data_IF_471810247314
#
_entry.id   IF_471810247314
#
_cell.length_a   1.000
_cell.length_b   1.000
_cell.length_c   1.000
_cell.angle_alpha   90.00
_cell.angle_beta   90.00
_cell.angle_gamma   90.00
#
_symmetry.space_group_name_H-M   'P 1'
#
loop_
_entity.id
_entity.type
_entity.pdbx_description
1 polymer ?
#
# COMPACT_ATOMS: atom_id res chain seq x y z
N UNK A 1 -32.27 -45.81 -42.82
CA UNK A 1 -32.81 -44.81 -41.83
C UNK A 1 -31.86 -44.70 -40.70
N UNK A 2 -31.39 -45.37 -40.01
CA UNK A 2 -30.48 -45.52 -39.17
C UNK A 2 -29.17 -44.98 -39.22
N UNK A 3 -28.41 -45.09 -40.64
CA UNK A 3 -26.92 -44.80 -40.42
C UNK A 3 -26.98 -42.67 -40.70
N UNK A 4 -28.13 -41.81 -41.53
CA UNK A 4 -28.20 -40.63 -41.27
C UNK A 4 -28.74 -40.07 -40.18
N UNK A 5 -28.82 -40.47 -39.16
CA UNK A 5 -29.10 -40.16 -37.92
C UNK A 5 -27.67 -39.93 -37.05
N UNK A 6 -27.28 -41.00 -37.38
CA UNK A 6 -25.73 -40.73 -36.16
C UNK A 6 -24.78 -39.91 -37.33
N UNK A 7 -25.11 -39.19 -38.39
CA UNK A 7 -24.07 -38.37 -39.27
C UNK A 7 -24.17 -37.23 -38.42
N UNK A 8 -26.04 -37.14 -38.37
CA UNK A 8 -26.57 -35.61 -38.19
C UNK A 8 -26.13 -35.22 -36.53
N UNK A 9 -26.19 -36.52 -35.58
CA UNK A 9 -25.45 -36.14 -33.74
C UNK A 9 -24.35 -36.12 -34.07
N UNK A 10 -23.29 -36.18 -35.13
CA UNK A 10 -22.09 -35.92 -34.78
C UNK A 10 -21.74 -34.86 -35.34
N UNK A 11 -22.63 -34.44 -36.59
CA UNK A 11 -22.29 -33.18 -37.06
C UNK A 11 -22.67 -31.94 -35.83
N UNK A 12 -23.92 -32.24 -35.13
CA UNK A 12 -24.54 -31.17 -34.06
C UNK A 12 -23.53 -31.35 -33.11
N UNK A 13 -22.83 -32.48 -32.64
CA UNK A 13 -21.68 -32.12 -31.89
C UNK A 13 -20.62 -31.84 -31.75
N UNK A 14 -19.85 -31.38 -33.35
CA UNK A 14 -18.59 -30.51 -33.65
C UNK A 14 -19.50 -28.99 -33.75
N UNK A 15 -20.69 -28.82 -33.90
CA UNK A 15 -20.97 -27.41 -33.79
C UNK A 15 -21.14 -26.75 -32.31
N UNK A 16 -21.49 -27.93 -31.60
CA UNK A 16 -21.33 -27.30 -29.35
C UNK A 16 -20.15 -27.33 -29.46
N UNK A 17 -18.63 -27.81 -29.60
CA UNK A 17 -17.46 -27.29 -29.39
C UNK A 17 -16.86 -25.95 -29.80
N UNK A 18 -17.84 -24.99 -29.55
CA UNK A 18 -17.91 -23.70 -29.57
C UNK A 18 -17.06 -23.26 -28.29
N UNK A 19 -15.14 -23.77 -28.35
CA UNK A 19 -13.94 -23.69 -27.69
C UNK A 19 -13.95 -22.47 -28.46
N UNK A 20 -14.05 -21.45 -28.50
CA UNK A 20 -13.73 -20.05 -28.70
C UNK A 20 -13.03 -19.28 -26.88
N UNK A 21 -12.39 -20.38 -26.39
CA UNK A 21 -11.43 -19.71 -25.57
C UNK A 21 -10.39 -19.15 -25.96
N UNK A 22 -10.26 -17.73 -26.31
CA UNK A 22 -9.02 -16.99 -26.90
C UNK A 22 -7.99 -17.49 -26.10
N UNK A 23 -7.09 -18.33 -27.09
CA UNK A 23 -5.68 -18.67 -26.09
C UNK A 23 -4.96 -17.94 -25.12
N UNK A 24 -4.39 -18.32 -24.43
CA UNK A 24 -3.49 -17.59 -23.66
C UNK A 24 -2.54 -16.73 -24.51
N UNK A 25 -2.20 -16.65 -25.31
CA UNK A 25 -1.66 -16.68 -26.58
C UNK A 25 -2.24 -14.85 -26.83
N UNK A 26 -3.67 -14.71 -27.08
CA UNK A 26 -4.35 -13.49 -27.35
C UNK A 26 -4.71 -12.37 -26.25
N UNK A 27 -3.76 -12.90 -25.04
CA UNK A 27 -4.08 -12.00 -23.91
C UNK A 27 -2.74 -11.46 -23.24
N UNK A 28 -2.33 -10.27 -23.03
CA UNK A 28 -1.46 -9.56 -22.69
C UNK A 28 -1.61 -9.06 -21.22
N UNK A 29 -0.75 -9.78 -20.45
CA UNK A 29 -1.49 -9.65 -18.59
C UNK A 29 -0.58 -7.97 -18.25
N UNK A 30 -1.12 -7.19 -17.61
CA UNK A 30 -1.04 -5.91 -17.20
C UNK A 30 -0.44 -7.06 -15.62
N UNK A 31 0.52 -5.82 -15.41
CA UNK A 31 1.07 -6.34 -14.13
C UNK A 31 1.10 -4.97 -13.04
N UNK A 32 1.14 -3.57 -13.32
CA UNK A 32 1.46 -2.34 -12.73
C UNK A 32 0.60 -1.43 -13.73
N UNK A 33 -0.23 -0.38 -13.43
CA UNK A 33 -0.87 0.67 -13.67
C UNK A 33 -0.22 1.81 -12.87
N UNK A 34 0.62 2.67 -13.83
CA UNK A 34 0.76 4.13 -13.36
C UNK A 34 -0.12 5.12 -14.12
N UNK A 35 -0.13 6.06 -12.91
CA UNK A 35 -1.06 7.15 -13.48
C UNK A 35 -0.12 8.38 -12.76
N UNK A 36 -0.21 9.61 -14.00
CA UNK A 36 0.21 10.84 -13.64
C UNK A 36 -0.83 12.00 -13.82
N UNK A 37 -0.45 12.65 -13.70
CA UNK A 37 -1.52 14.40 -13.97
C UNK A 37 -0.62 15.52 -13.73
N UNK A 38 0.00 15.71 -15.37
CA UNK A 38 0.39 16.72 -15.81
C UNK A 38 -0.80 18.04 -16.16
N UNK A 39 -0.55 18.40 -17.57
CA UNK A 39 -1.05 19.17 -18.23
C UNK A 39 -2.64 18.19 -18.19
N UNK A 40 -2.35 17.07 -19.02
CA UNK A 40 -3.91 15.82 -18.99
C UNK A 40 -3.47 14.46 -18.11
N UNK A 41 -4.26 14.03 -17.76
CA UNK A 41 -3.66 12.33 -17.70
C UNK A 41 -3.09 11.68 -18.10
N UNK A 42 -1.99 11.36 -17.80
CA UNK A 42 -0.89 10.28 -18.59
C UNK A 42 -0.83 8.10 -17.71
N UNK A 43 -1.40 7.74 -18.28
CA UNK A 43 -1.56 6.55 -18.24
C UNK A 43 -0.38 5.48 -18.69
N UNK A 44 0.45 4.19 -18.07
CA UNK A 44 1.58 3.56 -18.53
C UNK A 44 0.57 2.51 -17.64
N UNK A 45 0.25 1.60 -18.86
CA UNK A 45 0.11 -0.09 -18.50
C UNK A 45 1.14 -0.70 -18.45
N UNK A 46 2.16 -1.40 -17.46
CA UNK A 46 3.22 -2.20 -17.63
C UNK A 46 2.90 -3.83 -17.82
N UNK A 47 2.95 -4.37 -18.95
CA UNK A 47 2.56 -5.43 -19.76
C UNK A 47 4.10 -6.52 -19.76
N UNK A 48 3.87 -7.49 -19.23
CA UNK A 48 4.77 -8.60 -19.55
C UNK A 48 4.40 -9.92 -20.79
N UNK A 49 4.93 -9.56 -21.86
CA UNK A 49 4.88 -10.34 -23.26
C UNK A 49 5.88 -11.51 -22.69
N UNK A 50 5.36 -12.89 -22.94
CA UNK A 50 6.38 -14.47 -23.29
C UNK A 50 6.32 -14.39 -24.85
N UNK A 51 7.43 -13.99 -25.53
CA UNK A 51 8.40 -14.66 -26.43
C UNK A 51 9.12 -15.76 -26.61
N UNK A 52 8.23 -16.91 -27.45
CA UNK A 52 9.15 -18.26 -27.19
C UNK A 52 10.19 -17.61 -27.69
N UNK A 53 11.67 -17.86 -27.27
CA UNK A 53 12.70 -18.35 -28.14
C UNK A 53 13.29 -19.68 -28.86
N UNK A 54 13.14 -19.08 -30.06
CA UNK A 54 13.24 -20.89 -31.10
C UNK A 54 14.41 -21.62 -30.36
N UNK A 55 15.74 -20.96 -29.75
CA UNK A 55 16.78 -21.38 -30.02
C UNK A 55 17.40 -22.33 -28.51
N UNK A 56 16.49 -21.84 -27.55
CA UNK A 56 16.88 -22.45 -25.80
C UNK A 56 15.93 -23.06 -25.44
N UNK A 57 15.18 -22.73 -25.95
CA UNK A 57 13.26 -23.65 -25.46
C UNK A 57 13.03 -22.87 -23.96
N UNK A 58 14.21 -21.76 -23.46
CA UNK A 58 13.64 -21.06 -22.26
C UNK A 58 12.69 -19.70 -22.75
N UNK A 59 11.21 -19.39 -21.94
CA UNK A 59 10.32 -18.21 -22.20
C UNK A 59 11.59 -17.17 -22.13
N UNK A 60 11.72 -15.86 -22.67
CA UNK A 60 12.12 -14.53 -21.90
C UNK A 60 10.66 -13.61 -21.84
N UNK A 61 10.31 -13.16 -20.88
CA UNK A 61 9.14 -12.60 -20.31
C UNK A 61 10.21 -10.71 -20.50
N UNK A 62 9.67 -10.17 -21.49
CA UNK A 62 9.60 -8.94 -22.06
C UNK A 62 8.79 -8.08 -21.26
N UNK A 63 9.23 -7.11 -20.77
CA UNK A 63 8.35 -6.05 -19.81
C UNK A 63 8.23 -4.92 -21.27
N UNK A 64 7.25 -4.17 -21.57
CA UNK A 64 6.67 -2.94 -22.47
C UNK A 64 5.56 -2.41 -21.64
N UNK A 65 5.73 -0.69 -21.52
CA UNK A 65 4.80 -0.19 -21.57
C UNK A 65 4.11 0.12 -22.55
N UNK A 66 2.59 0.06 -22.46
CA UNK A 66 1.78 0.58 -23.00
C UNK A 66 1.20 2.28 -22.57
N UNK A 67 1.13 3.30 -23.37
CA UNK A 67 1.04 4.51 -23.02
C UNK A 67 0.10 4.92 -23.44
N UNK A 68 -0.74 6.39 -22.66
CA UNK A 68 -2.07 6.69 -22.75
C UNK A 68 -2.25 8.37 -22.68
N UNK A 69 -3.15 9.22 -22.94
CA UNK A 69 -3.04 10.13 -22.26
C UNK A 69 -4.40 10.51 -22.86
N UNK A 70 -5.13 11.79 -21.46
CA UNK A 70 -6.33 12.15 -22.17
C UNK A 70 -7.08 12.90 -20.96
N UNK A 71 -8.14 13.45 -20.84
CA UNK A 71 -8.43 15.02 -20.01
C UNK A 71 -9.22 14.23 -18.68
N UNK A 72 -9.40 12.84 -18.59
CA UNK A 72 -9.69 11.79 -17.74
C UNK A 72 -8.90 10.78 -17.64
N UNK A 73 -8.76 10.22 -16.14
CA UNK A 73 -8.24 8.90 -15.87
C UNK A 73 -8.31 7.92 -16.85
N UNK A 74 -9.73 7.97 -17.07
CA UNK A 74 -10.32 7.07 -17.97
C UNK A 74 -10.03 6.88 -19.62
N UNK A 75 -10.02 8.27 -19.69
CA UNK A 75 -9.54 8.53 -21.34
C UNK A 75 -8.00 8.21 -21.83
N UNK A 76 -7.08 8.60 -20.81
CA UNK A 76 -5.63 7.89 -20.45
C UNK A 76 -5.73 6.59 -20.51
N UNK A 77 -6.40 5.64 -19.61
CA UNK A 77 -6.14 4.39 -19.65
C UNK A 77 -6.70 3.87 -20.90
N UNK A 78 -8.24 4.21 -21.57
CA UNK A 78 -8.53 3.45 -22.61
C UNK A 78 -7.28 3.86 -24.05
N UNK A 79 -6.87 5.04 -24.31
CA UNK A 79 -6.24 5.08 -24.76
C UNK A 79 -4.60 3.96 -25.10
N UNK A 80 -4.34 4.00 -23.93
CA UNK A 80 -3.51 3.24 -23.41
C UNK A 80 -4.03 1.80 -23.93
N UNK A 81 -4.80 1.51 -23.22
CA UNK A 81 -5.30 -0.08 -23.94
C UNK A 81 -5.47 -0.14 -25.26
N UNK A 82 -5.68 0.75 -26.05
CA UNK A 82 -6.09 0.67 -27.61
C UNK A 82 -4.63 0.51 -28.20
N UNK A 83 -3.61 1.28 -27.27
CA UNK A 83 -2.43 1.10 -28.56
C UNK A 83 -1.98 -0.53 -28.29
N UNK A 84 -2.45 -1.56 -27.72
CA UNK A 84 -2.02 -2.89 -27.66
C UNK A 84 -3.45 -3.84 -28.82
N UNK A 85 -3.20 -4.45 -29.74
CA UNK A 85 -4.11 -5.08 -30.79
C UNK A 85 -4.65 -6.26 -29.83
N UNK A 86 -4.00 -7.01 -28.72
CA UNK A 86 -4.31 -8.14 -28.26
C UNK A 86 -5.26 -7.70 -26.95
N UNK A 87 -5.74 -8.48 -26.61
CA UNK A 87 -6.80 -8.16 -25.00
C UNK A 87 -6.12 -8.03 -24.11
N UNK A 88 -6.20 -6.98 -23.10
CA UNK A 88 -5.75 -6.92 -22.07
C UNK A 88 -6.32 -7.42 -21.23
N UNK A 89 -5.15 -8.44 -20.08
CA UNK A 89 -6.05 -9.40 -19.34
C UNK A 89 -5.22 -8.76 -18.10
N UNK A 90 -6.18 -8.58 -17.00
CA UNK A 90 -5.84 -8.06 -15.61
C UNK A 90 -6.16 -8.99 -14.78
N UNK A 91 -4.78 -9.17 -14.22
CA UNK A 91 -4.74 -10.76 -12.96
C UNK A 91 -5.15 -10.52 -11.79
N UNK A 92 -4.38 -11.86 -11.08
CA UNK A 92 -3.89 -11.61 -9.49
C UNK A 92 -2.88 -10.61 -9.06
N UNK A 93 -3.52 -9.56 -8.46
CA UNK A 93 -2.47 -8.81 -7.35
C UNK A 93 -1.46 -7.17 -8.79
N UNK A 94 -2.39 -6.44 -9.14
CA UNK A 94 -1.62 -5.58 -10.06
C UNK A 94 -1.61 -4.45 -8.97
N UNK A 95 -0.47 -3.53 -9.24
CA UNK A 95 0.13 -2.56 -8.19
C UNK A 95 0.03 -1.25 -8.67
N UNK A 96 -0.79 -0.10 -8.29
CA UNK A 96 -1.57 1.24 -8.92
C UNK A 96 -0.14 1.96 -8.36
N UNK A 97 0.69 2.70 -9.01
CA UNK A 97 1.61 3.90 -8.93
C UNK A 97 0.94 5.45 -9.33
N UNK A 98 1.26 5.91 -8.58
CA UNK A 98 0.66 7.59 -8.65
C UNK A 98 1.98 8.01 -8.83
N UNK A 99 1.67 8.96 -9.80
CA UNK A 99 3.14 9.90 -9.98
C UNK A 99 3.15 10.93 -9.33
N UNK A 100 4.50 11.49 -8.92
CA UNK A 100 4.04 12.88 -7.74
C UNK A 100 3.01 13.99 -8.14
N UNK A 101 3.15 14.58 -9.30
CA UNK A 101 1.85 15.53 -9.39
C UNK A 101 0.47 14.97 -8.75
N UNK A 102 0.12 13.92 -9.57
CA UNK A 102 -0.97 13.10 -8.98
C UNK A 102 -1.43 13.25 -7.86
N UNK A 103 0.09 12.62 -6.78
CA UNK A 103 0.02 12.70 -5.13
C UNK A 103 -0.83 13.62 -5.10
N UNK A 104 -0.01 15.16 -5.25
CA UNK A 104 -0.45 15.88 -4.73
C UNK A 104 -1.32 16.72 -5.72
N UNK A 105 -2.32 16.07 -6.48
CA UNK A 105 -3.23 17.27 -6.80
C UNK A 105 -4.85 16.28 -7.16
N UNK A 106 -4.47 14.45 -7.03
CA UNK A 106 -6.07 14.50 -7.54
C UNK A 106 -5.55 12.79 -6.89
N UNK A 107 -4.47 12.23 -6.12
CA UNK A 107 -4.40 10.87 -6.08
C UNK A 107 -5.91 9.70 -5.25
N UNK A 108 -6.89 10.50 -4.45
CA UNK A 108 -8.03 10.09 -4.38
C UNK A 108 -9.19 9.85 -4.89
N UNK A 109 -8.98 10.99 -6.52
CA UNK A 109 -9.64 10.82 -7.37
C UNK A 109 -9.66 10.13 -8.57
N UNK A 110 -8.35 9.90 -8.81
CA UNK A 110 -7.60 8.81 -9.74
C UNK A 110 -8.42 7.28 -8.89
N UNK A 111 -7.80 7.45 -7.40
CA UNK A 111 -8.18 6.17 -6.70
C UNK A 111 -9.19 5.57 -6.74
N UNK A 112 -10.58 6.23 -6.66
CA UNK A 112 -12.21 6.45 -6.60
C UNK A 112 -12.57 5.80 -7.89
N UNK A 113 -12.45 6.44 -8.59
CA UNK A 113 -12.30 6.45 -10.40
C UNK A 113 -11.75 4.74 -10.28
N UNK A 114 -10.77 4.56 -10.66
CA UNK A 114 -10.11 2.89 -10.42
C UNK A 114 -10.81 2.07 -9.56
N UNK A 115 -11.19 2.28 -8.64
CA UNK A 115 -11.76 1.86 -7.34
C UNK A 115 -13.31 0.93 -7.96
N UNK A 116 -14.36 2.24 -8.51
CA UNK A 116 -15.56 1.85 -9.11
C UNK A 116 -15.31 1.41 -10.43
N UNK A 117 -14.29 1.38 -11.31
CA UNK A 117 -14.27 1.02 -12.92
C UNK A 117 -13.71 0.09 -13.01
N UNK A 118 -12.56 -0.58 -11.96
CA UNK A 118 -11.96 -1.90 -11.87
C UNK A 118 -12.41 -3.31 -11.48
N UNK A 119 -13.30 -3.48 -13.06
CA UNK A 119 -14.44 -4.49 -12.54
C UNK A 119 -13.99 -6.07 -12.12
N UNK A 120 -13.67 -6.08 -10.40
CA UNK A 120 -13.61 -6.82 -9.60
C UNK A 120 -12.40 -6.78 -9.38
N UNK A 121 -11.21 -5.70 -9.34
CA UNK A 121 -10.11 -5.47 -8.26
C UNK A 121 -9.79 -4.88 -7.64
N UNK A 122 -10.69 -5.11 -6.33
CA UNK A 122 -10.29 -4.20 -4.89
C UNK A 122 -8.50 -4.60 -4.36
N UNK A 123 -8.09 -5.62 -4.50
CA UNK A 123 -6.69 -5.91 -4.32
C UNK A 123 -5.66 -5.75 -4.38
N UNK A 124 -5.45 -4.11 -6.33
CA UNK A 124 -4.88 -3.33 -6.41
C UNK A 124 -4.09 -2.79 -5.27
N UNK A 125 -2.58 -2.62 -5.12
CA UNK A 125 -2.27 -2.33 -4.39
C UNK A 125 -1.32 -0.95 -4.75
N UNK A 126 -1.80 0.16 -3.31
CA UNK A 126 -1.44 1.46 -4.58
C UNK A 126 -0.34 2.38 -3.37
N UNK A 127 0.53 2.79 -3.91
CA UNK A 127 1.78 3.59 -4.03
C UNK A 127 1.84 4.80 -4.62
N UNK A 128 2.42 6.06 -3.77
CA UNK A 128 2.96 7.13 -4.53
C UNK A 128 4.79 6.42 -5.26
N UNK A 129 5.19 6.96 -6.44
CA UNK A 129 6.20 6.88 -6.82
C UNK A 129 6.91 8.12 -6.91
N UNK A 130 7.73 8.06 -6.46
CA UNK A 130 9.12 8.85 -6.95
C UNK A 130 9.88 8.85 -8.44
N UNK A 131 8.99 9.35 -9.34
CA UNK A 131 9.45 8.56 -10.74
C UNK A 131 8.33 9.42 -11.59
N UNK A 132 8.71 10.31 -12.76
CA UNK A 132 7.95 10.63 -13.15
C UNK A 132 7.25 9.40 -14.56
N UNK A 133 6.49 9.96 -15.52
CA UNK A 133 5.93 9.14 -16.35
C UNK A 133 7.41 8.19 -17.05
N UNK A 134 8.21 8.77 -17.80
CA UNK A 134 9.41 8.46 -18.51
C UNK A 134 10.32 7.70 -18.13
N UNK A 135 10.84 8.19 -16.65
CA UNK A 135 11.35 7.55 -15.70
C UNK A 135 10.69 5.99 -15.64
N UNK A 136 9.53 5.88 -14.96
CA UNK A 136 8.84 4.49 -14.35
C UNK A 136 9.35 3.87 -16.12
N UNK A 137 8.79 4.41 -17.42
CA UNK A 137 9.18 3.60 -18.50
C UNK A 137 10.82 2.83 -18.78
N UNK A 138 11.56 3.69 -18.23
CA UNK A 138 13.16 3.09 -18.02
C UNK A 138 13.60 2.79 -17.40
N UNK A 139 12.73 2.49 -16.23
CA UNK A 139 12.61 1.26 -15.20
C UNK A 139 12.40 -0.30 -15.63
N UNK A 140 11.32 -0.33 -16.45
CA UNK A 140 11.24 -1.22 -17.06
C UNK A 140 11.86 -2.19 -18.16
N UNK A 141 12.85 -1.01 -18.89
CA UNK A 141 13.43 -1.31 -19.90
C UNK A 141 15.15 -2.42 -19.45
N UNK A 142 15.46 -2.61 -18.37
CA UNK A 142 16.08 -3.35 -17.84
C UNK A 142 15.10 -5.15 -17.57
N UNK A 143 14.20 -4.77 -17.64
CA UNK A 143 13.35 -5.73 -17.32
C UNK A 143 11.96 -6.07 -16.18
N UNK A 144 11.86 -6.98 -15.51
CA UNK A 144 11.43 -6.91 -14.30
C UNK A 144 11.94 -6.91 -13.13
N UNK A 145 12.84 -6.28 -12.74
CA UNK A 145 13.63 -5.76 -11.57
C UNK A 145 13.31 -5.05 -10.49
N UNK A 146 12.48 -3.78 -11.49
CA UNK A 146 11.83 -3.02 -10.76
C UNK A 146 10.65 -3.19 -9.71
N UNK A 147 9.98 -4.24 -10.49
CA UNK A 147 8.72 -5.06 -9.82
C UNK A 147 8.82 -5.79 -9.29
N UNK A 148 9.99 -6.22 -9.27
CA UNK A 148 10.68 -7.97 -8.38
C UNK A 148 10.99 -7.19 -7.06
N UNK A 149 11.43 -5.79 -7.17
CA UNK A 149 12.05 -5.61 -5.82
C UNK A 149 10.56 -4.87 -4.96
N UNK A 150 9.82 -4.32 -5.57
CA UNK A 150 8.23 -3.93 -5.07
C UNK A 150 7.81 -5.09 -4.48
N UNK A 151 8.03 -6.41 -4.80
CA UNK A 151 6.97 -7.50 -4.86
C UNK A 151 8.00 -8.10 -3.47
N UNK A 152 9.36 -8.40 -3.40
CA UNK A 152 10.13 -8.17 -1.98
C UNK A 152 9.68 -7.59 -1.00
N UNK A 153 9.73 -5.93 -1.44
CA UNK A 153 9.58 -5.16 0.06
C UNK A 153 7.85 -5.46 0.07
N UNK A 154 6.76 -5.71 -0.45
CA UNK A 154 5.70 -6.59 0.23
C UNK A 154 6.08 -7.68 0.90
N UNK A 155 6.53 -8.42 0.19
CA UNK A 155 7.18 -9.67 1.56
C UNK A 155 7.77 -9.34 2.66
N UNK A 156 8.28 -8.55 2.78
CA UNK A 156 8.78 -7.95 3.95
C UNK A 156 8.26 -7.35 4.79
N UNK A 157 6.66 -6.87 4.31
CA UNK A 157 5.73 -6.32 4.93
C UNK A 157 5.60 -5.06 4.95
N UNK A 158 6.08 -4.24 3.72
CA UNK A 158 6.20 -2.76 3.40
C UNK A 158 4.63 -2.18 3.93
N UNK A 159 4.36 -0.78 4.47
CA UNK A 159 2.95 -0.48 4.17
C UNK A 159 2.27 -0.16 3.21
N UNK A 160 0.93 -1.20 3.29
CA UNK A 160 0.37 -1.52 2.47
C UNK A 160 -1.02 -0.81 2.56
N UNK A 161 -1.58 -0.35 1.09
CA UNK A 161 -2.73 0.13 1.52
C UNK A 161 -3.42 -0.64 0.04
N UNK A 162 -4.77 -0.93 -0.42
CA UNK A 162 -5.34 -1.38 -1.15
C UNK A 162 -6.41 -0.31 -1.93
N UNK A 163 -7.19 -0.61 -3.17
CA UNK A 163 -7.53 0.41 -3.75
C UNK A 163 -9.06 0.44 -3.45
N UNK A 164 -9.68 -0.89 -2.98
CA UNK A 164 -10.87 -1.40 -2.01
C UNK A 164 -11.04 0.52 -0.98
N UNK A 165 -9.98 0.41 -0.22
CA UNK A 165 -10.41 1.69 0.64
C UNK A 165 -10.23 3.06 0.43
N UNK A 166 -10.36 3.00 -0.75
CA UNK A 166 -10.17 5.08 -1.71
C UNK A 166 -11.97 4.24 -2.14
N UNK A 167 -12.84 3.14 -2.14
CA UNK A 167 -14.27 3.31 -2.77
C UNK A 167 -15.20 3.94 -1.64
N UNK A 168 -14.66 4.78 -0.44
CA UNK A 168 -15.69 5.47 0.58
C UNK A 168 -15.78 6.84 -0.01
N UNK A 169 -16.93 7.36 0.83
CA UNK A 169 -16.91 8.71 0.86
C UNK A 169 -15.99 9.70 1.60
N UNK A 170 -14.91 9.36 2.36
CA UNK A 170 -14.06 9.93 3.41
C UNK A 170 -12.83 10.02 2.20
N UNK A 171 -12.31 11.61 1.93
CA UNK A 171 -11.32 11.44 1.00
C UNK A 171 -9.94 11.57 2.02
N UNK A 172 -9.98 10.41 3.43
CA UNK A 172 -9.09 10.40 4.26
C UNK A 172 -8.20 9.15 3.91
N UNK A 173 -6.99 9.02 4.44
CA UNK A 173 -6.71 7.70 4.30
C UNK A 173 -5.10 7.82 4.12
N UNK A 174 -4.15 7.26 3.94
CA UNK A 174 -2.66 7.36 3.89
C UNK A 174 -2.05 6.51 2.39
N UNK A 175 -1.17 6.88 2.09
CA UNK A 175 -0.83 6.20 0.40
C UNK A 175 0.67 6.35 0.97
N UNK A 176 1.46 4.96 0.76
CA UNK A 176 2.62 4.61 0.88
C UNK A 176 3.41 5.20 0.10
N UNK A 177 4.58 6.05 0.23
CA UNK A 177 5.21 6.19 -0.77
C UNK A 177 6.72 5.27 -1.03
N UNK A 178 6.97 5.27 -2.45
CA UNK A 178 8.28 4.39 -2.92
C UNK A 178 9.28 6.04 -3.56
N UNK A 179 10.62 5.77 -2.88
CA UNK A 179 11.73 6.19 -4.05
C UNK A 179 12.32 5.10 -5.08
N UNK A 180 12.68 5.58 -5.86
CA UNK A 180 13.32 4.42 -6.70
C UNK A 180 15.54 4.96 -6.71
N UNK A 181 15.97 3.84 -6.78
CA UNK A 181 17.39 3.75 -6.18
C UNK A 181 18.08 2.59 -6.76
N UNK A 182 18.78 2.80 -7.37
CA UNK A 182 19.51 2.44 -8.67
C UNK A 182 18.76 1.37 -9.57
N UNK A 183 17.92 1.83 -9.44
CA UNK A 183 16.40 1.07 -10.47
C UNK A 183 15.56 0.05 -9.53
N UNK A 184 15.89 0.04 -8.24
CA UNK A 184 15.11 -0.55 -7.19
C UNK A 184 14.38 0.45 -6.59
N UNK A 185 13.14 -0.68 -5.95
CA UNK A 185 12.15 0.53 -5.31
C UNK A 185 12.71 0.50 -3.67
N UNK A 186 12.58 1.36 -2.88
CA UNK A 186 12.97 1.48 -1.34
C UNK A 186 11.33 2.33 -0.83
N UNK A 187 11.11 1.41 0.41
CA UNK A 187 10.01 2.66 0.96
C UNK A 187 10.25 3.40 1.79
N UNK A 188 10.07 4.34 1.33
CA UNK A 188 10.38 5.84 1.69
C UNK A 188 9.65 7.03 2.87
N UNK A 189 8.39 6.81 3.04
CA UNK A 189 7.27 7.46 3.25
C UNK A 189 5.82 6.79 3.33
N UNK A 190 5.25 7.31 4.33
CA UNK A 190 3.84 7.63 4.30
C UNK A 190 3.05 8.52 4.33
N UNK A 191 1.82 9.43 3.37
CA UNK A 191 1.50 10.07 3.68
C UNK A 191 0.28 10.12 3.90
N UNK A 192 -0.05 10.64 4.75
CA UNK A 192 -1.60 11.04 5.29
C UNK A 192 -2.24 12.37 4.69
N UNK A 193 -3.35 11.69 3.87
CA UNK A 193 -4.45 12.94 2.96
C UNK A 193 -5.43 13.02 4.39
N UNK A 194 -6.08 14.36 3.98
CA UNK A 194 -6.94 14.74 4.51
C UNK A 194 -8.06 15.42 3.41
N UNK A 195 -8.73 15.62 3.65
CA UNK A 195 -10.18 16.07 2.51
C UNK A 195 -9.47 15.84 1.18
N UNK A 196 -8.96 14.95 0.34
CA UNK A 196 -8.30 14.47 -0.72
C UNK A 196 -6.98 15.23 -1.18
N UNK A 197 -5.73 15.70 -0.20
CA UNK A 197 -4.55 16.58 -0.12
C UNK A 197 -3.66 15.84 0.97
N UNK A 198 -2.74 16.11 0.50
CA UNK A 198 -1.96 15.52 1.18
C UNK A 198 -1.50 16.48 2.61
N UNK A 199 -1.64 15.78 3.84
CA UNK A 199 -1.48 16.81 4.89
C UNK A 199 -0.70 16.44 5.55
N UNK A 200 0.25 15.34 6.21
CA UNK A 200 1.27 15.13 6.25
C UNK A 200 2.07 14.11 5.92
N UNK A 201 3.22 14.21 5.83
CA UNK A 201 4.62 12.82 5.69
C UNK A 201 5.37 12.51 6.72
N UNK A 202 4.82 11.14 6.80
CA UNK A 202 6.14 10.39 7.59
C UNK A 202 6.86 9.60 7.26
N UNK A 203 8.35 9.77 7.58
CA UNK A 203 9.41 9.03 7.25
C UNK A 203 10.07 8.47 8.36
N UNK A 204 10.84 7.62 7.99
CA UNK A 204 12.07 7.05 9.17
C UNK A 204 11.14 6.10 9.98
N UNK A 205 11.18 6.42 11.64
CA UNK A 205 10.54 5.78 12.82
C UNK A 205 8.83 5.85 12.12
N UNK A 206 8.72 6.81 12.35
CA UNK A 206 7.86 7.20 12.31
C UNK A 206 6.13 6.80 11.24
N UNK A 207 6.94 7.01 9.99
CA UNK A 207 6.50 5.77 9.19
C UNK A 207 6.39 3.92 9.15
N UNK A 208 7.13 3.80 10.15
CA UNK A 208 7.35 2.07 10.69
C UNK A 208 5.93 1.81 11.87
N UNK A 209 6.39 3.43 12.20
CA UNK A 209 5.62 3.11 13.74
C UNK A 209 3.74 3.30 13.33
N UNK A 210 3.89 3.83 12.11
CA UNK A 210 2.63 4.04 11.49
C UNK A 210 1.48 2.69 11.14
N UNK A 211 3.22 1.88 10.69
CA UNK A 211 2.62 0.29 9.77
C UNK A 211 2.49 -0.24 10.94
N UNK A 212 2.95 -0.05 12.23
CA UNK A 212 2.60 -0.86 13.33
C UNK A 212 1.00 -0.50 13.77
N UNK A 213 0.69 0.63 14.10
CA UNK A 213 -0.26 0.76 14.22
C UNK A 213 -1.72 0.59 13.33
N UNK A 214 -1.38 0.19 11.98
CA UNK A 214 -2.16 -0.24 11.06
C UNK A 214 -2.24 -1.91 10.88
N UNK A 215 -1.44 -2.38 11.77
CA UNK A 215 -1.80 -3.62 12.10
C UNK A 215 -0.67 -4.25 10.70
N UNK A 216 0.05 -4.24 10.47
CA UNK A 216 0.64 -4.84 9.34
C UNK A 216 2.15 -4.58 9.53
N UNK A 217 2.91 -4.98 10.97
CA UNK A 217 4.14 -4.89 11.34
C UNK A 217 4.42 -5.92 12.04
N UNK A 218 5.19 -7.30 11.25
CA UNK A 218 5.40 -8.56 12.52
C UNK A 218 6.80 -8.14 12.84
N UNK A 219 7.80 -6.94 11.81
CA UNK A 219 9.04 -6.56 12.73
C UNK A 219 8.88 -5.32 12.15
N UNK A 220 9.77 -4.62 13.08
CA UNK A 220 10.01 -3.04 12.75
C UNK A 220 11.63 -2.66 12.83
N UNK A 221 12.10 -1.93 11.74
CA UNK A 221 13.18 -1.53 11.43
C UNK A 221 13.26 0.01 11.98
N UNK A 222 13.70 0.53 13.29
CA UNK A 222 13.90 1.98 13.67
C UNK A 222 15.06 2.24 13.84
N UNK A 223 15.31 3.97 13.23
CA UNK A 223 16.04 4.77 13.88
C UNK A 223 15.66 5.82 14.33
N UNK A 224 15.95 6.13 15.66
CA UNK A 224 15.83 6.85 16.57
C UNK A 224 16.82 8.30 16.79
N UNK A 225 16.74 9.28 15.79
CA UNK A 225 17.86 10.07 15.80
C UNK A 225 18.13 11.03 16.90
N UNK A 226 17.42 11.05 17.71
CA UNK A 226 17.77 11.92 19.23
C UNK A 226 18.30 11.00 20.03
N UNK A 227 17.99 9.75 19.66
CA UNK A 227 19.41 8.60 20.55
C UNK A 227 20.76 8.72 19.77
N UNK A 228 20.42 8.61 18.56
CA UNK A 228 21.78 7.64 17.82
C UNK A 228 21.39 6.55 17.53
N UNK A 229 20.72 6.11 17.47
CA UNK A 229 20.52 4.26 17.46
C UNK A 229 19.73 3.73 16.39
N UNK A 230 20.02 2.70 16.14
CA UNK A 230 19.52 1.93 14.91
C UNK A 230 19.09 0.86 15.33
N UNK A 231 17.35 0.16 15.57
CA UNK A 231 17.43 -1.92 15.74
C UNK A 231 16.27 -1.81 15.12
N UNK A 232 16.11 -3.01 15.51
CA UNK A 232 15.24 -4.10 15.22
C UNK A 232 14.13 -4.47 16.28
N UNK A 233 12.86 -4.38 16.09
CA UNK A 233 12.07 -4.80 17.03
C UNK A 233 11.33 -5.67 16.50
N UNK A 234 11.65 -7.23 17.48
CA UNK A 234 11.07 -8.29 16.84
C UNK A 234 9.64 -8.66 17.42
N UNK A 235 8.59 -9.23 16.83
CA UNK A 235 7.47 -9.68 17.42
C UNK A 235 6.38 -8.67 18.16
N UNK A 236 6.78 -7.34 17.29
CA UNK A 236 6.14 -6.43 18.01
C UNK A 236 4.50 -6.76 18.26
N UNK A 237 4.12 -6.31 19.53
CA UNK A 237 2.28 -6.36 20.31
C UNK A 237 1.82 -4.91 20.28
N UNK A 238 0.56 -4.86 19.58
CA UNK A 238 -0.34 -4.01 20.58
C UNK A 238 -1.06 -4.29 21.20
N UNK A 239 -1.63 -4.29 22.25
CA UNK A 239 -2.76 -4.20 23.09
C UNK A 239 -3.53 -3.30 23.52
N UNK A 240 -4.68 -3.09 22.67
CA UNK A 240 -5.97 -2.08 23.03
C UNK A 240 -6.21 -2.21 24.46
N UNK A 241 -6.48 -1.64 24.81
CA UNK A 241 -7.60 -1.60 26.35
C UNK A 241 -8.15 -0.57 26.86
N UNK A 242 -9.36 -0.38 26.22
CA UNK A 242 -10.50 0.83 26.40
C UNK A 242 -10.84 0.42 27.37
N UNK A 243 -11.29 1.76 28.07
CA UNK A 243 -12.12 1.77 29.56
C UNK A 243 -12.85 3.47 29.94
N UNK A 244 -13.91 3.07 30.86
CA UNK A 244 -14.45 4.43 31.26
C UNK A 244 -13.69 5.21 32.56
N UNK A 245 -13.94 6.83 32.60
CA UNK A 245 -13.43 7.92 32.96
C UNK A 245 -14.42 8.29 33.56
N UNK A 246 -14.02 9.56 34.81
CA UNK A 246 -14.98 10.06 35.40
C UNK A 246 -15.53 11.28 34.00
N UNK A 247 -15.17 11.48 32.97
CA UNK A 247 -15.31 12.25 31.56
C UNK A 247 -15.30 11.67 30.66
N UNK A 248 -15.22 10.24 30.44
CA UNK A 248 -15.75 9.52 29.43
C UNK A 248 -15.19 8.26 29.08
N UNK A 249 -14.73 8.15 28.29
CA UNK A 249 -13.03 6.85 27.91
C UNK A 249 -11.97 7.03 27.85
N UNK A 250 -11.28 6.57 27.44
CA UNK A 250 -9.79 6.45 27.37
C UNK A 250 -9.43 5.50 26.90
N UNK A 251 -8.47 5.14 25.92
CA UNK A 251 -7.42 3.91 25.47
C UNK A 251 -6.00 3.80 25.52
N UNK A 252 -6.07 2.94 26.63
CA UNK A 252 -4.74 2.10 26.64
C UNK A 252 -3.81 1.64 25.96
N UNK A 253 -2.78 1.97 25.40
CA UNK A 253 -2.45 1.19 24.29
C UNK A 253 -0.67 0.47 24.60
N UNK A 254 -0.87 -0.55 24.85
CA UNK A 254 0.60 -1.21 25.51
C UNK A 254 1.26 -1.96 24.31
N UNK A 255 2.39 -1.07 24.07
CA UNK A 255 3.63 -1.52 23.20
C UNK A 255 4.29 -2.29 23.69
N UNK A 256 4.83 -3.63 23.34
CA UNK A 256 6.03 -4.51 23.22
C UNK A 256 6.51 -5.13 22.51
N UNK A 257 8.27 -5.55 22.67
CA UNK A 257 8.65 -5.95 21.48
C UNK A 257 9.99 -6.20 21.87
N UNK A 258 10.81 -7.01 21.32
CA UNK A 258 12.00 -7.58 21.71
C UNK A 258 13.59 -6.93 20.67
N UNK A 259 14.08 -6.06 21.30
CA UNK A 259 15.03 -4.86 20.42
C UNK A 259 15.80 -6.29 20.20
N UNK A 260 16.60 -6.35 18.73
CA UNK A 260 17.87 -6.75 18.14
C UNK A 260 18.70 -5.97 17.29
N UNK A 261 19.79 -6.00 17.34
CA UNK A 261 20.86 -5.19 15.99
C UNK A 261 20.51 -4.28 16.23
N UNK A 262 20.80 -3.80 17.88
CA UNK A 262 21.14 -2.46 18.18
C UNK A 262 22.39 -2.01 17.72
N UNK A 263 22.61 -0.56 16.84
CA UNK A 263 23.82 -0.43 16.39
C UNK A 263 23.88 1.17 16.51
N UNK A 264 24.92 1.43 16.66
CA UNK A 264 25.27 3.24 16.60
C UNK A 264 24.99 3.50 15.07
N UNK A 265 25.30 5.24 14.60
CA UNK A 265 24.85 5.94 13.67
C UNK A 265 26.33 5.16 12.51
N UNK A 266 27.34 4.75 13.11
CA UNK A 266 28.60 4.18 12.94
C UNK A 266 28.48 2.49 11.97
N UNK A 267 27.72 2.21 12.85
CA UNK A 267 27.19 0.56 12.35
C UNK A 267 28.07 -0.36 13.62
N UNK A 268 28.09 0.31 14.75
CA UNK A 268 29.01 -0.64 15.69
C UNK A 268 27.91 -0.84 16.55
N UNK A 269 28.05 -2.06 16.81
CA UNK A 269 27.55 -3.04 18.00
C UNK A 269 27.17 -2.24 18.94
N UNK A 270 26.20 -1.91 19.69
CA UNK A 270 26.43 -1.36 20.66
C UNK A 270 25.88 -2.79 22.35
N UNK A 271 26.49 -2.33 23.36
CA UNK A 271 26.17 -3.15 24.50
C UNK A 271 24.56 -3.62 24.62
N UNK A 272 24.76 -5.42 24.26
CA UNK A 272 22.91 -5.27 24.88
C UNK A 272 23.23 -5.20 26.51
N UNK A 273 21.77 -5.71 26.60
CA UNK A 273 21.40 -4.97 28.09
C UNK A 273 21.72 -3.64 28.73
N UNK A 274 21.09 -2.56 28.32
CA UNK A 274 21.29 -1.37 28.79
C UNK A 274 19.69 -0.89 29.60
N UNK A 275 19.68 -1.09 30.34
CA UNK A 275 18.07 -0.13 31.00
C UNK A 275 17.93 1.30 30.82
N UNK A 276 18.78 2.24 30.61
CA UNK A 276 18.51 3.10 30.72
C UNK A 276 18.31 4.01 29.14
N UNK A 277 18.85 2.96 28.20
CA UNK A 277 18.78 3.48 27.04
C UNK A 277 17.50 2.56 26.63
N UNK A 278 17.51 1.35 27.66
CA UNK A 278 16.09 0.73 26.94
C UNK A 278 14.71 1.90 27.43
N UNK A 279 14.78 2.84 28.71
CA UNK A 279 13.78 3.64 28.80
C UNK A 279 13.70 4.63 27.82
N UNK A 280 14.83 5.09 27.64
CA UNK A 280 15.08 6.37 26.44
C UNK A 280 14.89 5.98 25.59
N UNK A 281 14.60 4.81 24.68
CA UNK A 281 13.86 4.28 23.67
C UNK A 281 12.26 4.51 23.99
N UNK A 282 11.73 3.37 25.36
CA UNK A 282 10.72 3.47 25.28
C UNK A 282 9.94 4.76 25.24
N UNK A 283 10.34 5.79 25.94
CA UNK A 283 10.02 7.58 26.19
C UNK A 283 9.77 8.18 24.59
N UNK A 284 10.95 7.80 23.65
CA UNK A 284 10.92 8.26 22.83
C UNK A 284 9.96 7.23 21.60
N UNK A 285 9.88 6.55 21.64
CA UNK A 285 9.01 5.78 20.83
C UNK A 285 7.53 5.62 21.12
N UNK A 286 7.08 6.04 22.30
CA UNK A 286 5.76 7.01 23.40
C UNK A 286 5.51 8.19 22.50
N UNK A 287 6.28 9.15 22.32
CA UNK A 287 6.39 10.25 21.69
C UNK A 287 6.16 10.26 20.68
N UNK A 288 6.89 9.45 18.97
CA UNK A 288 6.35 9.25 18.11
C UNK A 288 4.66 8.67 17.59
N UNK A 289 4.68 7.88 18.91
CA UNK A 289 3.39 7.03 18.55
C UNK A 289 2.00 8.15 19.36
N UNK A 290 2.30 8.97 20.19
CA UNK A 290 1.91 10.18 20.48
C UNK A 290 1.42 11.00 19.44
N UNK A 291 2.12 11.59 18.76
CA UNK A 291 2.67 12.77 17.74
C UNK A 291 1.67 12.05 16.20
N UNK A 292 2.01 10.35 16.35
CA UNK A 292 0.73 9.81 15.00
C UNK A 292 -0.86 9.99 15.27
N UNK A 293 -0.82 9.41 16.61
CA UNK A 293 -2.71 9.65 16.89
C UNK A 293 -3.20 11.04 17.17
N UNK A 294 -2.02 12.16 17.21
CA UNK A 294 -2.48 13.96 17.28
C UNK A 294 -2.37 14.00 15.33
N UNK A 295 -1.94 13.50 14.58
CA UNK A 295 -2.02 14.10 13.40
C UNK A 295 -3.01 13.52 13.07
N UNK A 296 -3.81 11.97 13.21
CA UNK A 296 -4.57 11.61 13.12
C UNK A 296 -5.93 12.06 13.78
N UNK A 297 -6.47 11.21 14.55
CA UNK A 297 -7.16 11.10 15.44
C UNK A 297 -7.76 12.51 15.99
N UNK A 298 -6.59 12.79 16.72
CA UNK A 298 -6.73 14.71 16.96
C UNK A 298 -7.07 15.48 16.09
N UNK A 299 -6.79 15.26 15.04
CA UNK A 299 -7.76 16.21 13.83
C UNK A 299 -8.07 15.71 12.96
N UNK A 300 -9.38 14.47 13.33
CA UNK A 300 -10.51 13.71 13.01
C UNK A 300 -10.32 12.91 12.32
N UNK A 301 -9.17 12.42 11.54
CA UNK A 301 -8.91 11.81 11.25
C UNK A 301 -8.39 10.50 11.15
N UNK A 302 -9.18 9.51 11.64
CA UNK A 302 -9.12 8.03 12.10
C UNK A 302 -8.96 7.07 11.11
N UNK A 303 -6.87 7.11 10.50
CA UNK A 303 -6.69 6.18 9.61
C UNK A 303 -6.41 4.81 10.43
N UNK A 304 -6.10 5.12 11.38
CA UNK A 304 -5.81 3.66 12.02
C UNK A 304 -6.90 2.66 12.98
N UNK A 305 -8.55 3.50 12.73
CA UNK A 305 -9.21 2.86 13.02
C UNK A 305 -9.70 3.35 14.92
N UNK A 306 -8.76 3.79 15.69
CA UNK A 306 -8.88 3.62 16.73
C UNK A 306 -10.23 4.42 17.31
N UNK A 307 -10.96 4.69 16.55
CA UNK A 307 -12.24 4.86 16.93
C UNK A 307 -13.01 3.93 17.38
N UNK A 308 -13.03 2.42 16.49
CA UNK A 308 -13.52 1.52 16.95
C UNK A 308 -13.55 1.05 17.85
N UNK A 309 -12.03 1.21 18.94
CA UNK A 309 -11.63 0.67 19.80
C UNK A 309 -12.61 1.04 21.15
N UNK A 310 -12.98 2.42 21.20
CA UNK A 310 -13.96 2.81 21.85
C UNK A 310 -15.10 2.56 21.85
N UNK A 311 -16.16 2.40 20.15
CA UNK A 311 -17.10 2.28 19.92
C UNK A 311 -17.34 0.79 20.36
N UNK A 312 -16.61 -0.04 20.22
CA UNK A 312 -16.83 -1.63 20.99
C UNK A 312 -17.20 -1.58 22.39
N UNK A 313 -17.10 -0.42 23.44
CA UNK A 313 -16.85 -0.45 24.40
C UNK A 313 -18.23 0.05 25.02
N UNK A 314 -18.29 1.06 24.41
CA UNK A 314 -19.82 2.37 24.22
C UNK A 314 -19.86 2.75 22.85
N UNK A 315 -21.11 3.04 21.91
CA UNK A 315 -20.86 2.89 20.80
C UNK A 315 -21.55 5.03 21.34
N UNK A 316 -23.06 4.77 21.86
CA UNK A 316 -23.58 6.20 22.01
C UNK A 316 -22.95 7.31 22.37
N UNK A 317 -21.92 6.73 23.70
CA UNK A 317 -20.89 7.65 24.11
C UNK A 317 -19.83 8.07 23.45
N UNK A 318 -19.22 6.80 22.79
CA UNK A 318 -18.20 7.29 21.43
C UNK A 318 -18.55 8.35 20.55
N UNK A 319 -20.15 8.36 20.00
CA UNK A 319 -20.60 9.50 19.38
C UNK A 319 -20.29 10.92 19.92
N UNK A 320 -21.02 10.46 21.02
CA UNK A 320 -21.17 12.03 22.13
C UNK A 320 -19.71 12.44 21.72
N UNK A 321 -18.61 11.68 22.56
CA UNK A 321 -17.14 12.34 23.00
C UNK A 321 -16.39 12.50 21.19
N UNK A 322 -16.90 12.34 20.25
CA UNK A 322 -16.66 12.43 18.82
C UNK A 322 -17.22 13.83 18.45
N UNK A 323 -18.32 13.97 18.30
CA UNK A 323 -19.26 14.86 18.41
C UNK A 323 -18.68 16.60 19.09
N UNK A 324 -18.28 16.08 20.69
CA UNK A 324 -18.17 17.15 21.27
C UNK A 324 -16.17 17.28 21.42
N UNK A 325 -15.40 16.83 19.94
CA UNK A 325 -14.26 16.84 19.99
C UNK A 325 -13.11 16.34 21.46
N UNK A 326 -13.89 15.76 22.25
CA UNK A 326 -13.21 14.62 23.54
C UNK A 326 -12.02 13.52 22.42
N UNK A 327 -12.92 13.06 21.78
CA UNK A 327 -11.64 11.84 21.49
C UNK A 327 -10.53 12.30 20.51
N UNK A 328 -10.52 13.65 20.33
CA UNK A 328 -9.38 14.18 19.41
C UNK A 328 -8.05 14.96 20.43
N UNK A 329 -8.93 14.65 22.12
CA UNK A 329 -8.13 15.37 22.88
C UNK A 329 -6.45 14.61 23.00
N UNK A 330 -5.62 14.61 23.68
CA UNK A 330 -4.12 13.99 23.99
C UNK A 330 -4.20 12.93 24.81
N UNK A 331 -4.71 12.82 25.92
CA UNK A 331 -5.22 12.30 26.45
C UNK A 331 -6.45 10.80 26.75
N UNK A 332 -7.34 11.30 25.34
CA UNK A 332 -7.87 10.31 24.95
C UNK A 332 -7.20 8.94 24.52
N UNK A 333 -5.66 9.18 23.78
CA UNK A 333 -5.34 7.67 23.84
C UNK A 333 -3.71 7.55 24.02
N UNK A 334 -3.51 6.74 25.58
CA UNK A 334 -1.68 7.22 26.25
C UNK A 334 -1.31 5.62 25.86
N UNK A 335 -0.24 5.83 25.53
CA UNK A 335 0.74 4.69 25.45
C UNK A 335 1.63 4.46 26.30
N UNK A 336 1.94 2.98 26.39
CA UNK A 336 2.68 2.02 27.35
C UNK A 336 4.06 1.62 26.66
N UNK A 337 4.71 1.69 26.63
CA UNK A 337 6.26 1.09 25.70
C UNK A 337 7.11 0.02 26.52
N UNK A 338 7.37 -0.76 26.10
CA UNK A 338 8.14 -2.30 26.72
C UNK A 338 8.67 -2.81 26.04
N UNK A 339 9.54 -2.12 25.45
CA UNK A 339 10.69 -2.84 24.69
C UNK A 339 11.98 -3.31 25.33
N UNK A 340 12.41 -4.52 24.56
CA UNK A 340 13.52 -5.17 25.65
C UNK A 340 14.38 -5.82 24.90
N UNK A 341 15.90 -5.22 25.19
CA UNK A 341 17.09 -5.88 24.71
C UNK A 341 16.94 -7.30 24.88
N UNK A 342 17.51 -8.37 23.76
CA UNK A 342 17.46 -9.75 23.35
C UNK A 342 18.67 -10.05 23.95
#
# INVERSE_FOLDING_TARGET
MKRCLVFLVLLGAALLTGCTGSGLGDRVAVKAVYVEKERQYEARLLVLESTPNADTGQVSEQARCLSGQGETVYEALLAAEQSESRRLFYGQSELLFLGPNLMEKGAFEACRYLASNTSGRPNMAVYGLDADPDAFEKLQEKGTDFLSSVQQLEKRGVYKVFLYQFSGSSNSGVIPGLSVQEGSAAFEKVTLFREGKPDTVWKGAKAQLARLLAGQADTLELTLEPLSVSFQVRSPKLRFEPAFTEEGMKLSVHFSGAIQRLVSPEGAALPGQDRWLEQAIDEEVKTLLEELVADTLGRQNDVFLLRSRFANLDEPLCRAMEADGRLARPDAVNFFCLLRMV
#
